data_IF_110555994107
#
_entry.id   IF_110555994107
#
_cell.length_a   1.000
_cell.length_b   1.000
_cell.length_c   1.000
_cell.angle_alpha   90.00
_cell.angle_beta   90.00
_cell.angle_gamma   90.00
#
_symmetry.space_group_name_H-M   'P 1'
#
loop_
_entity.id
_entity.type
_entity.pdbx_description
1 polymer ?
#
# COMPACT_ATOMS: atom_id res chain seq x y z
N UNK A 1 -62.11 -18.86 10.70
CA UNK A 1 -61.67 -18.02 11.63
C UNK A 1 -60.58 -18.76 11.44
N UNK A 2 -59.14 -18.07 10.89
CA UNK A 2 -57.90 -18.56 11.11
C UNK A 2 -56.73 -16.94 11.45
N UNK A 3 -56.21 -17.67 12.20
CA UNK A 3 -55.28 -16.79 13.58
C UNK A 3 -53.78 -16.55 13.09
N UNK A 4 -53.69 -15.80 12.17
CA UNK A 4 -51.89 -15.62 11.96
C UNK A 4 -51.52 -14.90 13.05
N UNK A 5 -50.53 -15.57 13.68
CA UNK A 5 -49.37 -15.07 14.31
C UNK A 5 -48.16 -14.37 13.86
N UNK A 6 -47.92 -13.08 13.68
CA UNK A 6 -47.05 -12.73 13.63
C UNK A 6 -45.56 -12.72 14.64
N UNK A 7 -44.73 -12.96 13.81
CA UNK A 7 -43.33 -13.49 14.60
C UNK A 7 -42.59 -12.25 14.32
N UNK A 8 -42.51 -10.92 15.34
CA UNK A 8 -41.51 -10.35 15.27
C UNK A 8 -40.29 -10.66 15.42
N UNK A 9 -39.34 -10.16 14.38
CA UNK A 9 -38.02 -10.45 14.18
C UNK A 9 -37.22 -9.53 15.14
N UNK A 10 -36.56 -9.48 16.51
CA UNK A 10 -36.00 -8.63 17.21
C UNK A 10 -34.82 -8.41 16.60
N UNK A 11 -34.39 -7.24 16.26
CA UNK A 11 -32.94 -6.51 15.68
C UNK A 11 -31.99 -6.84 16.85
N UNK A 12 -31.25 -7.63 16.74
CA UNK A 12 -30.31 -7.61 17.82
C UNK A 12 -29.21 -6.57 18.11
N UNK A 13 -29.03 -5.47 18.56
CA UNK A 13 -27.97 -4.46 18.40
C UNK A 13 -26.87 -5.07 18.81
N UNK A 14 -25.45 -5.07 17.83
CA UNK A 14 -24.52 -5.66 18.38
C UNK A 14 -23.82 -4.30 19.57
N UNK A 15 -23.42 -4.85 20.59
CA UNK A 15 -22.83 -4.27 21.74
C UNK A 15 -21.52 -4.05 21.54
N UNK A 16 -21.18 -2.39 21.70
CA UNK A 16 -19.74 -1.99 21.27
C UNK A 16 -18.79 -3.27 22.35
N UNK A 17 -17.54 -3.30 21.59
CA UNK A 17 -16.80 -4.05 22.21
C UNK A 17 -15.71 -3.13 23.07
N UNK A 18 -16.07 -2.94 24.30
CA UNK A 18 -15.20 -2.17 25.11
C UNK A 18 -13.95 -2.87 25.38
N UNK A 19 -13.15 -3.23 24.16
CA UNK A 19 -11.81 -3.66 24.12
C UNK A 19 -10.74 -1.73 24.74
N UNK A 20 -9.80 -2.24 25.26
CA UNK A 20 -8.64 -1.38 25.58
C UNK A 20 -7.99 -1.09 24.90
N UNK A 21 -7.73 -0.31 23.90
CA UNK A 21 -6.52 -0.04 23.05
C UNK A 21 -5.71 0.48 23.57
N UNK A 22 -4.36 -0.06 24.16
CA UNK A 22 -3.21 0.32 24.35
C UNK A 22 -2.30 1.29 22.87
N UNK A 23 -1.93 2.58 23.39
CA UNK A 23 -1.09 2.63 23.03
C UNK A 23 0.20 2.46 22.49
N UNK A 24 0.99 2.58 21.39
CA UNK A 24 2.75 2.20 21.12
C UNK A 24 3.51 2.33 22.16
N UNK A 25 4.51 1.57 22.53
CA UNK A 25 5.68 2.06 22.94
C UNK A 25 6.79 2.80 22.50
N UNK A 26 7.65 3.89 22.74
CA UNK A 26 8.54 4.54 22.68
C UNK A 26 10.06 3.25 23.81
N UNK A 27 10.66 4.05 22.49
CA UNK A 27 12.25 3.74 23.23
C UNK A 27 12.68 2.60 23.28
N UNK A 28 11.81 1.66 21.93
CA UNK A 28 12.59 0.98 21.51
C UNK A 28 13.92 0.76 20.34
N UNK A 29 14.91 -0.15 20.39
CA UNK A 29 15.95 -0.04 19.63
C UNK A 29 16.48 -1.45 18.99
N UNK A 30 16.47 -1.21 17.54
CA UNK A 30 16.36 -2.37 16.95
C UNK A 30 18.50 -2.47 17.03
N UNK A 31 18.45 -3.87 16.59
CA UNK A 31 19.83 -4.33 16.63
C UNK A 31 20.82 -3.39 15.23
N UNK A 32 20.13 -3.27 14.64
CA UNK A 32 20.70 -2.67 13.64
C UNK A 32 20.84 -0.84 13.76
N UNK A 33 20.54 -0.79 15.28
CA UNK A 33 20.53 1.17 15.23
C UNK A 33 19.15 2.13 14.68
N UNK A 34 17.97 1.25 14.02
CA UNK A 34 16.64 1.74 14.16
C UNK A 34 16.32 2.01 15.66
N UNK A 35 15.45 2.48 15.56
CA UNK A 35 14.52 2.86 16.71
C UNK A 35 13.02 3.64 16.49
N UNK A 36 12.41 3.89 17.31
CA UNK A 36 11.09 4.41 17.82
C UNK A 36 11.76 5.90 18.59
N UNK A 37 11.40 7.19 17.91
CA UNK A 37 12.07 7.73 18.51
C UNK A 37 10.48 8.24 19.18
N UNK A 38 9.16 8.71 18.48
CA UNK A 38 7.98 9.28 19.45
C UNK A 38 6.79 8.72 18.80
N UNK A 39 6.03 8.72 19.66
CA UNK A 39 4.55 8.34 20.07
C UNK A 39 3.16 9.16 20.14
N UNK A 40 3.02 9.72 19.32
CA UNK A 40 2.10 11.07 19.61
C UNK A 40 0.75 10.69 19.23
N UNK A 41 -0.61 10.75 20.34
CA UNK A 41 -1.77 10.35 19.77
C UNK A 41 -2.55 11.10 18.34
N UNK A 42 -3.10 10.81 17.75
CA UNK A 42 -3.85 11.59 16.36
C UNK A 42 -5.05 11.62 16.53
N UNK A 43 -5.69 11.37 17.56
CA UNK A 43 -6.88 11.25 18.13
C UNK A 43 -7.97 9.49 17.87
N UNK A 44 -8.70 9.31 18.65
CA UNK A 44 -9.26 7.23 18.34
C UNK A 44 -8.03 6.51 18.50
N UNK A 45 -8.27 5.83 17.83
CA UNK A 45 -7.15 4.39 17.52
C UNK A 45 -5.88 4.87 16.39
N UNK A 46 -5.62 6.10 16.16
CA UNK A 46 -4.97 6.71 15.21
C UNK A 46 -3.35 7.32 16.54
N UNK A 47 -2.22 7.13 15.59
CA UNK A 47 -0.94 7.38 16.65
C UNK A 47 -0.16 7.94 15.37
N UNK A 48 0.57 8.76 15.64
CA UNK A 48 1.61 9.78 14.64
C UNK A 48 3.00 8.93 15.65
N UNK A 49 3.78 8.02 14.81
CA UNK A 49 4.78 7.09 15.13
C UNK A 49 6.28 7.98 14.41
N UNK A 50 7.46 8.35 14.96
CA UNK A 50 8.19 8.79 14.20
C UNK A 50 9.34 7.61 14.61
N UNK A 51 10.11 6.98 13.42
CA UNK A 51 10.75 6.16 13.27
C UNK A 51 12.26 6.36 12.83
N UNK A 52 13.41 5.96 13.18
CA UNK A 52 14.71 6.62 12.93
C UNK A 52 14.98 5.32 11.87
N UNK A 53 14.90 5.53 10.93
CA UNK A 53 16.07 4.35 10.13
C UNK A 53 17.69 4.48 10.08
N UNK A 54 18.33 3.07 10.35
CA UNK A 54 19.95 3.18 10.47
C UNK A 54 20.36 3.29 9.08
N UNK A 55 19.57 2.48 8.11
CA UNK A 55 20.42 2.54 7.04
C UNK A 55 20.02 3.70 5.67
N UNK A 56 18.92 4.69 5.78
CA UNK A 56 19.01 5.56 5.56
C UNK A 56 19.37 6.75 6.40
N UNK A 57 19.70 6.82 7.65
CA UNK A 57 20.29 7.92 8.17
C UNK A 57 19.17 9.46 8.55
N UNK A 58 18.00 9.09 8.52
CA UNK A 58 16.93 9.77 8.47
C UNK A 58 15.73 9.47 9.81
N UNK A 59 14.85 10.06 9.95
CA UNK A 59 13.75 9.74 10.29
C UNK A 59 12.53 9.42 9.54
N UNK A 60 11.68 8.99 9.56
CA UNK A 60 10.50 8.46 8.57
C UNK A 60 9.47 8.44 9.39
N UNK A 61 8.05 9.65 9.29
CA UNK A 61 6.63 9.56 9.97
C UNK A 61 6.06 8.47 9.46
N UNK A 62 5.72 7.76 10.33
CA UNK A 62 4.63 6.73 9.49
C UNK A 62 3.31 7.23 10.69
N UNK A 63 1.73 6.74 10.10
CA UNK A 63 0.75 6.92 10.70
C UNK A 63 0.47 5.47 11.16
N UNK A 64 -0.29 5.13 12.45
CA UNK A 64 -0.53 3.73 12.97
C UNK A 64 -1.80 4.03 13.37
N UNK A 65 -2.59 3.12 12.74
CA UNK A 65 -4.18 3.32 13.24
C UNK A 65 -4.18 1.60 14.14
N UNK A 66 -4.59 1.68 15.41
CA UNK A 66 -4.45 0.64 16.32
C UNK A 66 -6.15 -0.11 16.12
N UNK A 67 -6.22 -1.60 16.59
CA UNK A 67 -7.10 -2.28 16.73
C UNK A 67 -7.97 -1.65 18.22
N UNK A 68 -9.37 -1.45 18.11
CA UNK A 68 -10.11 -1.48 19.29
C UNK A 68 -9.52 -2.17 20.60
N UNK A 69 -9.49 -3.42 19.79
CA UNK A 69 -8.69 -4.65 20.87
C UNK A 69 -7.71 -5.04 21.07
N UNK A 70 -6.50 -4.16 21.73
CA UNK A 70 -5.18 -4.97 21.77
C UNK A 70 -4.52 -5.63 23.13
N UNK A 71 -5.70 -5.93 23.61
CA UNK A 71 -5.75 -7.45 24.45
C UNK A 71 -5.07 -8.55 23.96
N UNK A 72 -4.93 -9.11 22.89
CA UNK A 72 -3.69 -9.94 22.75
C UNK A 72 -3.14 -9.76 21.80
N UNK A 73 -2.37 -10.04 21.14
CA UNK A 73 -1.22 -9.71 20.08
C UNK A 73 -2.01 -9.45 18.30
N UNK A 74 -2.07 -8.58 17.56
CA UNK A 74 -2.50 -8.38 16.10
C UNK A 74 -1.60 -8.79 15.23
N UNK A 75 -1.68 -8.51 14.03
CA UNK A 75 -1.28 -8.88 12.74
C UNK A 75 -0.78 -7.57 12.41
N UNK A 76 -0.22 -7.31 11.74
CA UNK A 76 0.42 -5.79 10.98
C UNK A 76 0.00 -5.82 9.76
N UNK A 77 -0.78 -4.80 9.22
CA UNK A 77 -1.03 -4.71 7.55
C UNK A 77 0.03 -3.36 7.47
N UNK A 78 1.30 -3.11 6.62
CA UNK A 78 1.73 -2.30 6.00
C UNK A 78 0.86 -1.82 4.67
N UNK A 79 0.86 -0.52 4.89
CA UNK A 79 -0.18 0.33 3.68
C UNK A 79 0.43 1.38 3.10
N UNK A 80 0.92 0.87 1.84
CA UNK A 80 2.06 2.33 1.41
C UNK A 80 1.72 3.31 0.27
N UNK A 81 1.91 4.60 0.32
CA UNK A 81 1.24 5.88 -0.53
C UNK A 81 1.98 5.46 -2.10
N UNK A 82 1.15 5.98 -3.13
CA UNK A 82 1.84 6.24 -4.35
C UNK A 82 2.82 7.23 -4.44
N UNK A 83 3.47 7.54 -5.64
CA UNK A 83 4.63 8.27 -6.04
C UNK A 83 4.66 9.33 -5.10
N UNK A 84 4.22 10.33 -4.41
CA UNK A 84 4.74 11.57 -3.73
C UNK A 84 4.65 11.05 -2.10
N UNK A 85 4.74 9.67 -1.96
CA UNK A 85 4.92 9.08 -0.32
C UNK A 85 4.31 9.28 0.66
N UNK A 86 3.40 10.10 0.02
CA UNK A 86 2.24 10.73 1.62
C UNK A 86 2.48 11.48 2.32
N UNK A 87 3.58 12.14 1.78
CA UNK A 87 3.32 13.19 2.34
C UNK A 87 3.21 14.50 3.01
N UNK A 88 2.08 14.84 1.80
CA UNK A 88 1.11 15.73 1.99
C UNK A 88 -0.35 15.64 1.88
N UNK A 89 -1.36 15.86 2.39
CA UNK A 89 -2.67 15.56 2.38
C UNK A 89 -3.37 15.38 1.37
N UNK A 90 -2.85 15.46 0.03
CA UNK A 90 -3.39 15.57 -0.87
C UNK A 90 -3.02 13.88 -1.71
N UNK A 91 -1.93 13.22 -0.85
CA UNK A 91 -1.50 12.32 -1.50
C UNK A 91 -1.55 10.89 -0.41
N UNK A 92 -1.56 10.70 0.51
CA UNK A 92 -2.24 9.96 1.93
C UNK A 92 -3.33 9.41 2.04
N UNK A 93 -3.20 7.90 2.42
CA UNK A 93 -4.72 7.56 2.86
C UNK A 93 -5.71 7.70 3.39
N UNK A 94 -4.94 8.67 4.53
CA UNK A 94 -5.97 9.11 5.59
C UNK A 94 -6.86 10.29 5.38
N UNK A 95 -6.17 10.81 4.41
CA UNK A 95 -6.90 12.35 4.28
C UNK A 95 -7.83 11.81 2.99
N UNK A 96 -7.55 10.91 1.88
CA UNK A 96 -8.11 10.89 1.07
C UNK A 96 -8.82 9.95 0.61
N UNK A 97 -8.82 9.23 1.58
CA UNK A 97 -10.08 7.99 1.96
C UNK A 97 -10.62 7.60 3.62
N UNK A 98 -11.74 6.60 3.49
CA UNK A 98 -12.14 6.54 4.70
C UNK A 98 -11.29 5.06 5.64
N UNK A 99 -10.10 5.16 5.41
CA UNK A 99 -9.33 4.12 5.80
C UNK A 99 -9.63 3.82 6.89
N UNK A 100 -9.53 5.11 7.97
CA UNK A 100 -9.52 5.32 9.19
C UNK A 100 -10.55 4.92 10.01
N UNK A 101 -11.99 5.29 9.33
CA UNK A 101 -12.93 4.59 10.13
C UNK A 101 -13.98 3.10 9.65
N UNK A 102 -12.38 2.91 8.35
CA UNK A 102 -13.16 1.92 7.83
C UNK A 102 -12.26 0.52 8.55
N UNK A 103 -10.70 0.71 9.21
CA UNK A 103 -10.01 -0.15 10.15
C UNK A 103 -10.65 0.11 11.25
N UNK A 104 -11.48 0.83 11.80
CA UNK A 104 -11.70 1.16 13.27
C UNK A 104 -12.43 -0.45 14.14
N UNK A 105 -13.15 -1.06 13.09
CA UNK A 105 -14.19 -2.32 13.82
C UNK A 105 -12.60 -3.85 13.58
N UNK A 106 -11.35 -3.85 12.93
CA UNK A 106 -10.90 -4.71 12.32
C UNK A 106 -9.96 -4.91 13.70
N UNK A 107 -9.25 -6.15 13.77
CA UNK A 107 -8.43 -6.56 14.26
C UNK A 107 -6.85 -6.93 14.33
N UNK A 108 -6.53 -5.38 13.38
CA UNK A 108 -5.42 -5.43 12.54
C UNK A 108 -4.71 -4.08 12.98
N UNK A 109 -3.41 -3.80 13.39
CA UNK A 109 -2.49 -2.64 13.08
C UNK A 109 -2.20 -2.38 11.79
N UNK A 110 -2.52 -1.23 10.99
CA UNK A 110 -2.50 -0.79 10.22
C UNK A 110 -1.31 0.19 10.22
N UNK A 111 -0.01 -0.28 9.28
CA UNK A 111 1.03 1.53 9.38
C UNK A 111 1.08 1.51 8.19
N UNK A 112 0.95 3.21 8.16
CA UNK A 112 1.08 3.69 6.76
C UNK A 112 2.60 4.51 6.60
N UNK A 113 3.56 4.42 5.91
CA UNK A 113 4.51 5.41 6.00
C UNK A 113 4.38 6.60 4.96
N UNK A 114 4.40 7.85 5.49
CA UNK A 114 4.51 9.25 5.24
C UNK A 114 5.71 9.73 5.01
N UNK A 115 6.28 8.73 3.37
CA UNK A 115 7.51 8.97 3.15
C UNK A 115 8.14 8.27 2.13
N UNK A 116 9.09 8.64 1.11
CA UNK A 116 9.35 7.69 0.15
C UNK A 116 8.94 8.08 -1.17
N UNK A 117 9.19 9.25 -1.22
CA UNK A 117 8.36 9.96 -2.59
C UNK A 117 9.67 9.87 -3.87
N UNK A 118 8.92 8.91 -4.62
CA UNK A 118 9.77 8.93 -6.29
C UNK A 118 10.58 7.95 -5.83
N UNK A 119 10.09 7.09 -4.61
CA UNK A 119 11.77 6.11 -4.28
C UNK A 119 11.07 4.23 -5.02
N UNK A 120 10.16 4.57 -5.00
CA UNK A 120 9.72 3.08 -5.79
C UNK A 120 9.82 1.72 -4.49
N UNK A 121 10.17 2.33 -3.50
CA UNK A 121 10.18 1.94 -1.72
C UNK A 121 11.59 0.60 -2.00
N UNK A 122 12.69 1.02 -2.79
CA UNK A 122 13.60 -0.19 -2.82
C UNK A 122 14.85 0.80 -2.52
N UNK A 123 16.11 -0.45 -2.51
CA UNK A 123 17.47 0.12 -2.08
C UNK A 123 17.77 0.51 -3.42
N UNK A 124 18.22 2.10 -3.55
CA UNK A 124 19.07 3.10 -4.44
C UNK A 124 20.52 2.55 -4.28
N UNK A 125 21.27 2.34 -5.72
CA UNK A 125 22.64 2.07 -5.42
C UNK A 125 23.54 3.34 -5.24
N UNK A 126 22.97 4.70 -4.99
CA UNK A 126 23.54 5.71 -4.49
C UNK A 126 22.93 6.58 -3.69
N UNK A 127 23.19 7.09 -3.20
CA UNK A 127 22.46 8.18 -2.67
C UNK A 127 22.10 9.72 -3.89
N UNK A 128 20.48 10.09 -3.70
CA UNK A 128 20.46 10.90 -5.16
C UNK A 128 20.95 11.98 -4.76
N UNK A 129 21.12 13.28 -5.67
CA UNK A 129 20.68 14.92 -4.92
C UNK A 129 18.98 15.31 -4.60
N UNK A 130 18.31 15.19 -5.14
CA UNK A 130 17.11 15.55 -5.09
C UNK A 130 16.05 14.63 -3.77
N UNK A 131 16.18 13.09 -4.00
CA UNK A 131 15.51 12.63 -3.69
C UNK A 131 16.66 11.59 -2.08
N UNK A 132 17.61 11.78 -2.18
CA UNK A 132 18.34 11.72 -0.76
C UNK A 132 18.74 10.21 -0.69
N UNK A 133 18.99 9.43 0.15
CA UNK A 133 19.31 8.31 0.70
C UNK A 133 17.81 7.15 0.54
N UNK A 134 18.02 6.48 -0.12
CA UNK A 134 17.08 5.49 -0.22
C UNK A 134 17.07 3.90 0.21
N UNK A 135 16.74 3.28 1.26
CA UNK A 135 17.34 1.89 1.55
C UNK A 135 15.86 1.18 2.20
N UNK A 136 14.98 1.91 1.20
CA UNK A 136 13.01 1.59 1.25
C UNK A 136 13.19 -0.42 1.80
N UNK A 137 13.51 -1.00 0.88
CA UNK A 137 13.89 -2.58 0.91
C UNK A 137 14.46 -2.52 2.21
N UNK A 138 14.74 -2.15 2.99
CA UNK A 138 15.85 -2.33 4.39
C UNK A 138 15.19 -2.23 5.17
N UNK A 139 14.39 -1.06 5.11
CA UNK A 139 14.14 -0.45 6.21
C UNK A 139 12.16 -1.13 6.24
N UNK A 140 11.92 -1.44 5.34
CA UNK A 140 10.44 -1.86 5.38
C UNK A 140 10.63 -3.90 5.07
N UNK A 141 11.86 -4.56 5.26
CA UNK A 141 11.61 -5.40 5.33
C UNK A 141 12.43 -5.89 6.55
N UNK A 142 13.08 -5.67 7.43
CA UNK A 142 14.19 -5.75 8.19
C UNK A 142 14.32 -4.95 9.52
N UNK A 143 14.51 -3.08 9.43
CA UNK A 143 13.84 -2.16 10.36
C UNK A 143 12.69 -1.93 10.70
N UNK A 144 11.68 -2.00 10.33
CA UNK A 144 10.62 -1.26 10.67
C UNK A 144 9.66 -2.48 11.20
N UNK A 145 9.94 -3.76 10.83
CA UNK A 145 9.13 -4.86 11.80
C UNK A 145 9.61 -5.64 12.84
N UNK A 146 10.48 -4.95 12.87
CA UNK A 146 10.68 -6.02 14.55
C UNK A 146 10.59 -4.10 15.35
N UNK A 147 10.99 -3.20 15.00
CA UNK A 147 10.57 -1.87 15.60
C UNK A 147 8.55 -1.73 16.09
N UNK A 148 7.88 -1.67 14.73
CA UNK A 148 6.99 -2.16 15.31
C UNK A 148 6.14 -3.56 16.09
N UNK A 149 6.94 -4.39 15.57
CA UNK A 149 6.25 -5.66 16.28
C UNK A 149 6.69 -5.38 17.96
N UNK A 150 7.66 -4.82 17.95
CA UNK A 150 8.05 -4.14 19.76
C UNK A 150 7.23 -3.01 20.13
N UNK A 151 6.60 -2.48 19.26
CA UNK A 151 6.13 -0.85 19.75
C UNK A 151 4.57 -1.42 19.51
N UNK A 152 3.69 -1.95 19.36
CA UNK A 152 2.69 -2.86 19.05
C UNK A 152 2.19 -3.87 19.36
N UNK A 153 3.17 -4.52 19.78
CA UNK A 153 2.60 -5.98 20.56
C UNK A 153 1.91 -6.73 19.54
N UNK A 154 2.46 -6.86 18.38
CA UNK A 154 2.17 -7.69 17.24
C UNK A 154 1.96 -9.40 17.57
N UNK A 155 1.55 -10.31 16.88
CA UNK A 155 1.72 -11.16 16.57
C UNK A 155 2.58 -12.25 15.59
N UNK A 156 3.56 -10.84 15.16
CA UNK A 156 4.61 -10.85 13.74
C UNK A 156 3.75 -11.33 12.58
N UNK A 157 2.68 -11.65 12.56
CA UNK A 157 2.14 -11.95 11.29
C UNK A 157 2.06 -10.55 10.42
N UNK A 158 2.17 -10.57 8.93
CA UNK A 158 1.78 -9.47 8.48
C UNK A 158 1.95 -9.54 6.91
N UNK A 159 1.21 -8.44 6.00
CA UNK A 159 0.39 -8.11 4.71
C UNK A 159 1.07 -6.53 4.26
N UNK A 160 1.55 -6.71 3.26
CA UNK A 160 1.54 -5.64 2.38
C UNK A 160 0.63 -5.21 1.32
N UNK A 161 0.31 -4.08 1.18
CA UNK A 161 -0.25 -3.42 0.11
C UNK A 161 -0.12 -2.08 0.05
N UNK A 162 0.41 -1.92 -2.04
CA UNK A 162 0.08 0.16 -1.83
C UNK A 162 -0.62 -0.09 -3.39
N UNK A 163 -0.32 1.16 -3.69
CA UNK A 163 -0.94 1.65 -5.04
C UNK A 163 -0.17 2.58 -5.29
N UNK A 164 -0.36 2.60 -6.77
CA UNK A 164 0.44 3.25 -7.90
C UNK A 164 1.95 2.59 -8.18
N UNK A 165 2.87 3.51 -7.56
CA UNK A 165 4.35 3.61 -7.61
C UNK A 165 4.70 2.15 -6.40
N UNK A 166 3.66 2.63 -5.26
CA UNK A 166 3.71 1.45 -4.66
C UNK A 166 2.76 -0.20 -4.38
N UNK A 167 2.25 0.03 -5.60
CA UNK A 167 1.49 -1.03 -6.17
C UNK A 167 2.51 -2.27 -6.47
N UNK A 168 3.73 -1.52 -7.33
CA UNK A 168 5.21 -2.00 -8.02
C UNK A 168 5.65 -2.57 -6.89
N UNK A 169 6.34 -1.86 -6.15
CA UNK A 169 7.04 -2.21 -4.60
C UNK A 169 6.86 -3.11 -3.97
N UNK A 170 5.21 -3.56 -3.73
CA UNK A 170 4.73 -4.22 -3.07
C UNK A 170 5.00 -5.87 -3.80
N UNK A 171 4.91 -6.20 -4.68
CA UNK A 171 5.30 -6.94 -5.87
C UNK A 171 6.87 -7.20 -5.41
N UNK A 172 7.26 -6.27 -6.02
CA UNK A 172 9.13 -6.33 -5.81
C UNK A 172 9.56 -6.94 -4.21
N UNK A 173 9.04 -6.14 -3.01
CA UNK A 173 9.52 -6.33 -1.70
C UNK A 173 9.44 -7.90 -1.63
N UNK A 174 7.92 -8.44 -1.72
CA UNK A 174 7.73 -9.69 -2.14
C UNK A 174 8.96 -10.98 -2.64
N UNK A 175 8.83 -10.15 -3.70
CA UNK A 175 9.79 -11.28 -4.14
C UNK A 175 11.05 -11.48 -4.05
N UNK A 176 11.76 -10.36 -3.23
CA UNK A 176 13.42 -9.96 -2.84
C UNK A 176 13.24 -10.85 -1.69
N UNK A 177 11.93 -10.81 -0.72
CA UNK A 177 11.65 -11.73 0.53
C UNK A 177 10.57 -12.38 0.60
N UNK A 178 11.00 -13.78 -0.14
CA UNK A 178 9.99 -14.67 -0.61
C UNK A 178 9.22 -15.15 1.07
N UNK A 179 8.21 -15.30 1.15
CA UNK A 179 7.84 -15.85 2.54
C UNK A 179 7.76 -14.97 3.77
N UNK A 180 7.82 -13.69 3.46
CA UNK A 180 8.31 -12.47 4.65
C UNK A 180 6.86 -12.00 4.65
N UNK A 181 5.38 -11.26 3.82
CA UNK A 181 4.16 -11.03 3.39
C UNK A 181 3.49 -12.36 3.45
N UNK A 182 2.31 -12.49 4.33
CA UNK A 182 1.36 -13.39 4.22
C UNK A 182 0.37 -13.16 3.36
N UNK A 183 0.63 -12.01 3.02
CA UNK A 183 -0.25 -11.81 1.48
C UNK A 183 0.11 -10.55 0.93
N UNK A 184 0.14 -10.26 -0.34
CA UNK A 184 0.23 -8.79 -0.99
C UNK A 184 -0.98 -8.48 -1.89
N UNK A 185 -1.35 -7.07 -1.27
CA UNK A 185 -2.65 -6.37 -2.25
C UNK A 185 -1.76 -5.45 -3.55
N UNK A 186 -1.65 -5.31 -4.74
CA UNK A 186 -1.13 -4.55 -5.58
C UNK A 186 -2.37 -3.54 -6.59
N UNK A 187 -2.50 -2.80 -6.06
CA UNK A 187 -3.77 -1.72 -7.08
C UNK A 187 -3.18 -0.75 -8.00
N UNK A 188 -3.19 -1.09 -9.04
CA UNK A 188 -3.36 0.23 -10.14
C UNK A 188 -1.84 0.03 -10.46
N UNK A 189 -0.56 -0.90 -10.67
CA UNK A 189 0.62 -1.14 -10.77
C UNK A 189 1.48 -1.41 -11.65
N UNK A 190 2.30 -1.22 -12.07
CA UNK A 190 2.87 -1.68 -13.48
C UNK A 190 4.25 -3.11 -13.00
N UNK A 191 4.32 -4.35 -13.12
CA UNK A 191 5.14 -5.23 -12.03
C UNK A 191 6.09 -5.21 -13.05
N UNK A 192 5.53 -5.12 -14.68
CA UNK A 192 7.12 -5.21 -15.84
C UNK A 192 7.97 -3.67 -15.47
N UNK A 193 8.81 -3.59 -14.96
CA UNK A 193 9.40 -2.48 -14.71
C UNK A 193 10.81 -2.00 -15.68
N UNK A 194 11.63 -3.31 -16.18
CA UNK A 194 12.62 -3.44 -17.29
C UNK A 194 12.49 -3.81 -18.58
N UNK A 195 10.91 -3.47 -18.78
CA UNK A 195 11.03 -3.35 -20.64
C UNK A 195 10.55 -2.13 -20.68
N UNK A 196 10.77 -1.81 -22.30
CA UNK A 196 10.37 -0.62 -22.94
C UNK A 196 9.32 0.39 -21.68
N UNK A 197 8.18 -0.57 -22.09
CA UNK A 197 6.98 0.31 -21.50
C UNK A 197 7.05 0.37 -19.99
N UNK A 198 7.52 -0.16 -19.21
CA UNK A 198 8.07 -0.17 -17.72
C UNK A 198 8.98 1.01 -17.89
N UNK A 199 10.22 0.83 -18.00
CA UNK A 199 11.31 1.73 -17.75
C UNK A 199 10.58 3.16 -18.07
N UNK A 200 10.10 3.12 -19.16
CA UNK A 200 9.48 4.33 -18.93
C UNK A 200 8.43 5.09 -18.08
N UNK A 201 7.74 4.27 -17.67
CA UNK A 201 6.82 4.22 -16.05
C UNK A 201 7.77 4.74 -15.75
N UNK A 202 8.64 3.85 -14.74
CA UNK A 202 9.84 4.29 -13.85
C UNK A 202 10.42 5.44 -14.07
N UNK A 203 10.63 6.34 -14.98
CA UNK A 203 11.64 7.20 -15.20
C UNK A 203 10.67 8.07 -15.25
N UNK A 204 8.85 8.07 -15.94
CA UNK A 204 8.26 9.08 -15.49
C UNK A 204 7.77 9.60 -14.08
N UNK A 205 8.00 8.55 -13.73
CA UNK A 205 7.41 8.91 -11.91
C UNK A 205 8.85 9.17 -11.29
N UNK A 206 9.90 8.79 -11.54
CA UNK A 206 11.34 9.10 -10.86
C UNK A 206 12.15 10.10 -10.76
N UNK A 207 11.68 10.25 -12.44
CA UNK A 207 13.07 11.27 -12.98
C UNK A 207 12.18 12.82 -13.67
N UNK A 208 11.09 12.51 -14.24
CA UNK A 208 10.14 13.32 -14.78
C UNK A 208 9.51 13.99 -13.65
N UNK A 209 8.84 13.38 -12.52
CA UNK A 209 7.78 14.12 -11.70
C UNK A 209 8.87 14.16 -10.34
N UNK A 210 9.80 13.10 -10.29
CA UNK A 210 10.34 12.90 -8.56
C UNK A 210 11.68 14.39 -8.61
N UNK A 211 12.16 14.36 -9.93
CA UNK A 211 13.40 14.94 -10.26
C UNK A 211 14.60 14.19 -9.87
N UNK A 212 14.18 13.33 -9.29
CA UNK A 212 15.63 12.03 -9.31
C UNK A 212 16.39 11.39 -10.37
N UNK A 213 17.48 10.64 -10.08
CA UNK A 213 18.16 9.84 -11.50
C UNK A 213 17.45 8.48 -11.11
N UNK A 214 17.29 7.90 -12.08
CA UNK A 214 16.95 6.09 -12.19
C UNK A 214 18.17 5.47 -11.72
N UNK A 215 19.66 6.27 -12.56
CA UNK A 215 20.62 5.67 -12.85
C UNK A 215 21.35 5.82 -11.22
N UNK A 216 21.30 6.60 -10.31
CA UNK A 216 20.81 6.35 -9.01
C UNK A 216 20.69 5.52 -8.01
N UNK A 217 19.02 4.88 -8.72
CA UNK A 217 18.39 4.01 -8.35
C UNK A 217 18.71 2.72 -8.85
N UNK A 218 18.53 2.70 -9.83
CA UNK A 218 19.24 0.66 -10.69
C UNK A 218 20.33 0.59 -11.69
N UNK A 219 21.02 2.05 -12.06
CA UNK A 219 22.34 2.16 -12.68
C UNK A 219 21.40 1.99 -14.65
N UNK A 220 22.22 2.38 -15.18
CA UNK A 220 21.82 2.16 -16.46
C UNK A 220 20.43 1.09 -16.99
N UNK A 221 19.59 1.75 -17.50
CA UNK A 221 18.38 1.02 -18.26
C UNK A 221 18.47 -0.43 -18.96
N UNK A 222 18.06 -1.57 -18.02
CA UNK A 222 17.99 -2.90 -18.17
C UNK A 222 19.20 -3.83 -17.83
N UNK A 223 19.82 -2.75 -16.74
CA UNK A 223 20.85 -3.40 -15.87
C UNK A 223 20.66 -4.32 -14.87
N UNK A 224 21.41 -4.98 -14.44
CA UNK A 224 21.44 -5.94 -13.46
C UNK A 224 20.05 -5.50 -12.12
N UNK A 225 19.85 -4.70 -11.56
CA UNK A 225 19.29 -3.85 -10.41
C UNK A 225 17.82 -3.65 -11.36
N UNK A 226 18.08 -2.94 -12.89
CA UNK A 226 16.44 -3.52 -13.38
C UNK A 226 16.02 -4.42 -13.68
N UNK A 227 16.86 -5.36 -13.62
CA UNK A 227 16.21 -6.67 -14.06
C UNK A 227 15.85 -7.62 -12.45
N UNK A 228 16.73 -7.21 -11.58
CA UNK A 228 16.22 -7.40 -10.42
C UNK A 228 15.31 -7.54 -9.54
N UNK A 229 14.75 -5.93 -10.18
CA UNK A 229 13.46 -5.20 -9.18
C UNK A 229 12.47 -5.37 -10.65
N UNK A 230 12.36 -6.05 -11.13
CA UNK A 230 10.87 -6.40 -12.55
C UNK A 230 10.49 -7.83 -11.57
N UNK A 231 8.95 -7.46 -11.15
CA UNK A 231 8.05 -8.40 -10.69
C UNK A 231 7.72 -9.41 -11.63
N UNK A 232 7.41 -8.62 -13.05
CA UNK A 232 7.22 -9.54 -14.00
C UNK A 232 8.30 -10.80 -14.22
N UNK A 233 9.80 -10.67 -14.03
CA UNK A 233 10.87 -11.35 -14.73
C UNK A 233 10.81 -12.46 -13.57
N UNK A 234 10.55 -11.74 -12.06
CA UNK A 234 10.66 -12.38 -10.99
C UNK A 234 9.60 -13.09 -10.60
N UNK A 235 8.42 -13.51 -11.03
CA UNK A 235 7.55 -14.24 -10.66
C UNK A 235 7.12 -15.05 -10.05
N UNK A 236 8.31 -15.70 -10.44
CA UNK A 236 8.42 -17.43 -9.92
C UNK A 236 8.98 -17.14 -8.22
N UNK A 237 9.45 -15.94 -7.96
CA UNK A 237 9.78 -15.74 -6.51
C UNK A 237 8.76 -15.42 -5.23
N UNK A 238 7.29 -15.02 -6.30
CA UNK A 238 5.99 -15.07 -5.35
C UNK A 238 5.26 -15.90 -5.55
N UNK A 239 5.64 -17.58 -5.83
CA UNK A 239 4.58 -18.76 -5.56
C UNK A 239 5.05 -19.17 -4.03
N UNK A 240 3.64 -19.49 -3.33
CA UNK A 240 3.08 -19.77 -2.06
C UNK A 240 3.05 -18.00 -1.62
N UNK A 241 3.29 -16.66 -2.08
CA UNK A 241 2.27 -15.74 -1.70
C UNK A 241 0.94 -15.45 -1.84
N UNK A 242 0.35 -15.32 -1.56
CA UNK A 242 -0.97 -14.99 -1.91
C UNK A 242 -0.97 -13.41 -2.21
N UNK A 243 -1.72 -13.32 -3.61
CA UNK A 243 -1.47 -12.08 -3.87
C UNK A 243 -2.98 -11.74 -4.63
N UNK A 244 -3.36 -10.23 -4.72
CA UNK A 244 -4.01 -9.58 -5.07
C UNK A 244 -3.58 -8.12 -5.64
N UNK A 245 -4.24 -8.29 -7.01
CA UNK A 245 -4.38 -7.30 -7.95
C UNK A 245 -5.55 -6.82 -8.32
N UNK A 246 -5.11 -5.46 -8.01
CA UNK A 246 -6.81 -4.66 -9.55
C UNK A 246 -6.17 -3.55 -9.89
N UNK A 247 -7.06 -3.38 -10.86
CA UNK A 247 -6.70 -1.98 -11.85
C UNK A 247 -8.33 -1.28 -12.42
N UNK A 248 -8.51 -0.52 -12.71
CA UNK A 248 -9.10 0.91 -13.47
C UNK A 248 -9.17 -0.10 -15.08
N UNK A 249 -9.30 0.38 -16.03
CA UNK A 249 -9.22 0.52 -17.62
C UNK A 249 -8.83 1.98 -18.11
N UNK A 250 -8.90 2.82 -17.26
CA UNK A 250 -8.33 4.29 -17.58
C UNK A 250 -9.79 5.03 -18.32
N UNK A 251 -10.90 4.19 -18.21
CA UNK A 251 -12.04 5.21 -18.80
C UNK A 251 -12.57 5.99 -17.49
N UNK A 252 -13.41 7.10 -17.74
CA UNK A 252 -14.56 7.47 -16.86
C UNK A 252 -15.10 6.94 -15.87
N UNK A 253 -15.16 6.56 -15.17
CA UNK A 253 -16.15 6.14 -13.66
C UNK A 253 -16.88 7.15 -12.69
N UNK A 254 -17.42 5.78 -11.99
CA UNK A 254 -18.20 6.87 -11.15
C UNK A 254 -18.06 8.09 -10.40
N UNK A 255 -16.94 8.06 -10.13
CA UNK A 255 -16.13 9.25 -9.21
C UNK A 255 -15.67 10.39 -10.38
N UNK A 256 -15.13 10.06 -11.81
CA UNK A 256 -14.95 11.09 -12.78
C UNK A 256 -15.90 12.27 -13.35
N UNK A 257 -16.61 13.05 -12.06
CA UNK A 257 -18.02 13.56 -12.80
C UNK A 257 -17.91 14.98 -12.19
N UNK A 258 -18.17 15.93 -12.55
CA UNK A 258 -18.36 17.31 -11.97
C UNK A 258 -19.51 17.24 -10.63
N UNK A 259 -20.29 16.29 -10.56
CA UNK A 259 -20.86 16.02 -9.46
C UNK A 259 -20.89 15.16 -8.18
N UNK A 260 -19.14 14.70 -8.94
CA UNK A 260 -18.08 14.36 -7.43
C UNK A 260 -17.94 14.90 -6.23
N UNK A 261 -18.17 14.82 -5.21
CA UNK A 261 -17.41 15.42 -4.20
C UNK A 261 -16.20 15.85 -3.56
N UNK A 262 -15.09 14.49 -4.15
CA UNK A 262 -13.89 14.89 -4.53
C UNK A 262 -13.28 16.38 -5.89
N UNK A 263 -14.55 16.24 -6.84
CA UNK A 263 -14.33 17.24 -8.18
C UNK A 263 -14.84 18.64 -7.55
N UNK A 264 -16.34 18.52 -6.95
CA UNK A 264 -16.76 19.49 -6.51
C UNK A 264 -16.85 20.78 -7.56
N UNK A 265 -17.05 20.04 -8.72
CA UNK A 265 -17.52 21.34 -9.83
C UNK A 265 -15.99 21.93 -10.57
N UNK A 266 -14.79 21.52 -10.47
CA UNK A 266 -13.87 21.82 -10.81
C UNK A 266 -13.46 20.81 -12.15
N UNK A 267 -14.03 21.61 -13.18
CA UNK A 267 -13.23 21.31 -14.80
C UNK A 267 -12.12 21.16 -14.94
N UNK A 268 -10.84 22.05 -14.46
CA UNK A 268 -9.90 21.49 -14.83
C UNK A 268 -8.81 20.22 -14.33
N UNK A 269 -9.49 19.94 -12.85
CA UNK A 269 -9.61 18.66 -12.55
C UNK A 269 -9.94 17.54 -12.87
N UNK A 270 -11.28 17.57 -13.00
CA UNK A 270 -11.78 16.29 -13.61
C UNK A 270 -11.07 16.39 -15.03
N UNK A 271 -10.81 16.98 -15.97
CA UNK A 271 -9.89 17.40 -17.03
C UNK A 271 -8.54 16.45 -17.15
N UNK A 272 -8.05 16.51 -15.99
CA UNK A 272 -6.57 16.22 -15.47
C UNK A 272 -6.80 14.75 -15.12
N UNK A 273 -8.11 14.46 -14.33
CA UNK A 273 -8.55 13.01 -13.78
C UNK A 273 -8.22 11.99 -15.25
N UNK A 274 -9.15 12.92 -16.13
CA UNK A 274 -9.73 12.19 -17.28
C UNK A 274 -8.55 11.47 -18.23
N UNK A 275 -7.81 12.77 -18.65
CA UNK A 275 -6.39 13.00 -19.48
C UNK A 275 -5.79 12.07 -19.11
N UNK A 276 -4.76 12.66 -17.40
CA UNK A 276 -3.83 12.14 -17.52
C UNK A 276 -3.77 10.57 -16.28
N UNK A 277 -5.10 11.08 -15.54
CA UNK A 277 -5.30 9.86 -14.40
C UNK A 277 -5.64 8.59 -15.35
N UNK A 278 -6.35 8.87 -16.54
CA UNK A 278 -6.93 7.54 -17.73
C UNK A 278 -5.87 6.98 -18.32
N UNK A 279 -5.20 8.28 -18.53
CA UNK A 279 -4.12 7.61 -19.56
C UNK A 279 -2.97 6.74 -18.70
N UNK A 280 -2.57 7.04 -17.33
CA UNK A 280 -2.25 6.20 -16.32
C UNK A 280 -2.42 4.95 -16.14
N UNK A 281 -3.91 5.01 -15.68
CA UNK A 281 -4.71 3.55 -15.27
C UNK A 281 -4.17 2.88 -16.62
N UNK A 282 -4.61 3.32 -17.55
CA UNK A 282 -4.52 2.18 -19.07
C UNK A 282 -3.56 1.27 -18.99
N UNK A 283 -2.37 2.25 -18.81
CA UNK A 283 -0.89 1.43 -18.68
C UNK A 283 -0.87 0.52 -17.81
N UNK A 284 -1.25 0.88 -16.61
CA UNK A 284 -1.38 0.15 -15.46
C UNK A 284 -2.25 -1.46 -15.70
N UNK A 285 -3.30 -0.74 -16.51
CA UNK A 285 -4.51 -1.95 -16.73
C UNK A 285 -3.68 -3.28 -17.49
N UNK A 286 -2.87 -2.36 -18.82
CA UNK A 286 -2.04 -3.43 -19.66
C UNK A 286 -1.03 -4.32 -18.82
N UNK A 287 -0.30 -3.40 -17.57
CA UNK A 287 0.98 -4.01 -16.75
C UNK A 287 0.48 -5.29 -15.93
N UNK A 288 -1.14 -5.14 -15.13
CA UNK A 288 -1.49 -5.86 -14.58
C UNK A 288 -2.11 -6.88 -15.27
N UNK A 289 -2.64 -7.11 -16.76
CA UNK A 289 -2.69 -8.34 -17.64
C UNK A 289 -2.30 -9.13 -18.02
N UNK A 290 -0.55 -8.35 -18.59
CA UNK A 290 0.82 -8.82 -18.87
C UNK A 290 1.23 -10.01 -17.58
N UNK A 291 1.45 -9.50 -16.40
CA UNK A 291 1.70 -9.75 -15.15
C UNK A 291 0.56 -10.97 -14.54
N UNK A 292 -0.99 -10.59 -14.47
CA UNK A 292 -1.49 -11.95 -14.54
C UNK A 292 -1.56 -13.12 -15.50
N UNK A 293 -1.56 -12.90 -16.66
CA UNK A 293 -0.78 -13.67 -17.56
C UNK A 293 0.20 -14.50 -17.51
N UNK A 294 1.05 -13.82 -16.70
CA UNK A 294 2.31 -14.61 -16.50
C UNK A 294 2.22 -15.24 -14.97
N UNK A 295 1.74 -15.09 -14.01
CA UNK A 295 0.98 -16.08 -12.94
C UNK A 295 0.48 -17.22 -13.35
N UNK A 296 -0.28 -17.12 -14.28
CA UNK A 296 -1.36 -17.83 -15.00
C UNK A 296 -0.46 -19.30 -15.93
N UNK A 297 0.46 -19.09 -16.69
CA UNK A 297 1.51 -19.46 -17.17
C UNK A 297 2.30 -20.14 -15.85
N UNK A 298 2.92 -19.71 -14.68
CA UNK A 298 3.51 -20.21 -13.65
C UNK A 298 3.23 -21.41 -12.62
N UNK A 299 1.52 -21.21 -13.14
CA UNK A 299 0.22 -21.27 -12.20
C UNK A 299 0.81 -20.90 -10.67
N UNK A 300 0.97 -19.73 -10.84
CA UNK A 300 0.87 -19.10 -9.61
C UNK A 300 -0.48 -18.49 -8.84
N UNK A 301 -1.57 -18.91 -8.28
CA UNK A 301 -2.66 -18.48 -8.06
C UNK A 301 -2.98 -17.08 -7.49
N UNK A 302 -3.74 -16.13 -8.45
CA UNK A 302 -3.79 -14.88 -7.74
C UNK A 302 -5.40 -14.57 -7.90
N UNK A 303 -5.75 -13.57 -6.90
CA UNK A 303 -7.28 -13.21 -7.60
C UNK A 303 -6.40 -11.51 -7.88
N UNK A 304 -7.77 -11.57 -9.14
CA UNK A 304 -6.97 -10.31 -10.34
C UNK A 304 -8.74 -9.64 -10.27
N UNK A 305 -8.53 -8.53 -9.87
CA UNK A 305 -10.38 -7.33 -9.46
C UNK A 305 -9.87 -6.62 -11.04
N UNK A 306 -10.26 -6.85 -12.16
CA UNK A 306 -10.26 -5.38 -13.17
C UNK A 306 -11.78 -5.10 -13.19
N UNK A 307 -11.24 -4.20 -12.56
CA UNK A 307 -12.77 -3.18 -12.29
C UNK A 307 -13.58 -2.62 -13.28
N UNK A 308 -12.62 -2.06 -14.26
CA UNK A 308 -13.88 -1.67 -15.59
C UNK A 308 -13.10 -0.40 -15.41
N UNK A 309 -14.77 0.23 -15.86
CA UNK A 309 -14.18 1.94 -15.97
C UNK A 309 -14.00 2.65 -14.54
N UNK A 310 -12.74 3.50 -14.60
CA UNK A 310 -12.19 4.12 -13.47
C UNK A 310 -10.63 4.64 -13.84
N UNK A 311 -10.34 5.81 -13.57
CA UNK A 311 -8.92 6.59 -13.81
C UNK A 311 -7.80 6.46 -12.01
N UNK A 312 -7.16 6.83 -12.52
CA UNK A 312 -5.74 6.65 -11.90
C UNK A 312 -6.03 7.37 -10.59
N UNK A 313 -7.15 7.12 -9.24
CA UNK A 313 -7.62 8.12 -8.72
C UNK A 313 -8.09 7.26 -7.06
N UNK A 314 -8.31 8.17 -6.28
CA UNK A 314 -8.08 7.88 -4.83
C UNK A 314 -9.22 7.22 -4.35
N UNK A 315 -10.74 7.35 -5.34
CA UNK A 315 -12.09 6.67 -5.07
C UNK A 315 -12.02 5.71 -5.41
N UNK A 316 -11.41 5.15 -6.30
CA UNK A 316 -11.19 3.43 -7.29
C UNK A 316 -10.24 3.04 -5.85
N UNK A 317 -8.82 3.37 -5.33
CA UNK A 317 -8.22 2.98 -4.63
C UNK A 317 -8.83 2.13 -2.97
N UNK A 318 -9.92 3.09 -2.58
CA UNK A 318 -10.62 3.27 -1.65
C UNK A 318 -11.32 1.82 -1.50
N UNK A 319 -12.02 1.80 -2.74
CA UNK A 319 -12.67 0.68 -3.27
C UNK A 319 -12.39 -0.67 -3.38
N UNK A 320 -11.08 -0.76 -3.91
CA UNK A 320 -9.75 -1.41 -4.51
C UNK A 320 -9.24 -2.15 -2.14
N UNK A 321 -9.32 -1.33 -2.01
CA UNK A 321 -9.02 -1.52 -0.48
C UNK A 321 -9.81 -2.54 0.22
N UNK A 322 -11.06 -1.73 0.49
CA UNK A 322 -12.25 -2.40 0.99
C UNK A 322 -12.90 -4.11 0.07
N UNK A 323 -12.39 -3.66 -1.13
CA UNK A 323 -12.78 -5.37 -2.25
C UNK A 323 -11.68 -6.37 -1.40
N UNK A 324 -10.42 -6.17 -1.75
CA UNK A 324 -9.30 -6.93 -0.85
C UNK A 324 -9.26 -7.05 0.38
N UNK A 325 -9.97 -6.31 1.21
CA UNK A 325 -9.62 -6.48 2.82
C UNK A 325 -10.00 -7.98 2.89
N UNK A 326 -11.24 -8.74 2.74
CA UNK A 326 -11.55 -10.35 2.84
C UNK A 326 -10.54 -11.00 2.68
N UNK A 327 -10.06 -10.98 1.47
CA UNK A 327 -8.78 -11.77 1.16
C UNK A 327 -7.49 -11.51 2.13
N UNK A 328 -6.86 -10.16 2.33
CA UNK A 328 -6.14 -9.62 3.35
C UNK A 328 -6.35 -10.02 4.76
N UNK A 329 -7.37 -9.91 4.94
CA UNK A 329 -8.10 -10.53 6.49
C UNK A 329 -7.96 -11.79 6.86
N UNK A 330 -8.46 -12.86 5.48
CA UNK A 330 -8.02 -14.05 5.87
C UNK A 330 -6.62 -14.85 5.83
N UNK A 331 -5.82 -13.86 5.04
CA UNK A 331 -4.14 -14.38 4.95
C UNK A 331 -3.67 -13.98 6.00
N UNK A 332 -3.88 -12.96 6.93
CA UNK A 332 -3.77 -12.33 8.81
C UNK A 332 -4.49 -13.43 9.64
N UNK A 333 -5.41 -14.65 8.89
CA UNK A 333 -5.90 -15.58 10.52
C UNK A 333 -6.72 -14.57 11.12
N UNK A 334 -7.50 -12.99 10.63
CA UNK A 334 -8.52 -12.79 11.04
C UNK A 334 -9.83 -12.70 10.65
#
# INVERSE_FOLDING_TARGET
MASTAVVSAGSVAAQPVSGTSSAPTTGFVGADGSSVVSVTPAGGQRYDVVVRSASMDRTVDLQVLRPADTSVPRPTYYLLNGASGGEDPSSNWPDQTDVVPFFADKNVNVVIPKAGAFSYYTDWLADDPELGRNKWETFLTSELPPLMNAALGTDGTQAVGGISMAASAVLMLAANAPGFYSSVTSFSGCANTSDDLGAAYVKLVVEARGGGDTDNMWGPTGGPEWLANDALLNAEKLRGTPLYLSTGNGLPGFDDTLASARIAGDVPDLVNRVIVGGGIESITDHCTRVFAGRLAELGIPATVDFRGPGTHSWAYWQEDLHRSWPFTAASLGI
#
